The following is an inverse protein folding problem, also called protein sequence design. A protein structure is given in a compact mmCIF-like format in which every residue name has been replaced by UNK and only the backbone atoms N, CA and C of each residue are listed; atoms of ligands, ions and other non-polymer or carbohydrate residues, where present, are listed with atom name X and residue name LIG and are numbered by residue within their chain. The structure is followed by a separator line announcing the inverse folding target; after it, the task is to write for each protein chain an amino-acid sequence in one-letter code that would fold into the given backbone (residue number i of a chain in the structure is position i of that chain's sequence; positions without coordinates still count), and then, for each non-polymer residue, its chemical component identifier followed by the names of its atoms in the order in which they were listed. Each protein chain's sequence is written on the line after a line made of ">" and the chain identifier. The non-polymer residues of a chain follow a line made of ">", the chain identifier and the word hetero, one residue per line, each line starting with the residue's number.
data_IF_358995342148
#
_entry.id   IF_358995342148
#
_cell.length_a   1.000
_cell.length_b   1.000
_cell.length_c   1.000
_cell.angle_alpha   90.00
_cell.angle_beta   90.00
_cell.angle_gamma   90.00
#
_symmetry.space_group_name_H-M   'P 1'
#
loop_
_entity.id
_entity.type
_entity.pdbx_description
1 polymer ?
#
# COMPACT_ATOMS: atom_id res chain seq x y z
N UNK A 1 -3.13 8.11 8.81
CA UNK A 1 -2.99 7.38 7.11
C UNK A 1 -4.32 7.80 5.91
N UNK A 2 -5.47 8.99 6.31
CA UNK A 2 -6.10 8.76 5.23
C UNK A 2 -5.67 9.43 4.15
N UNK A 3 -5.15 10.39 3.82
CA UNK A 3 -4.74 10.90 2.91
C UNK A 3 -4.36 10.29 1.24
N UNK A 4 -3.78 9.68 1.58
CA UNK A 4 -3.77 8.19 0.50
C UNK A 4 -4.57 7.82 -0.44
N UNK A 5 -5.52 7.17 0.98
CA UNK A 5 -6.80 6.81 0.79
C UNK A 5 -8.09 7.38 -0.44
N UNK A 6 -7.78 8.82 0.29
CA UNK A 6 -8.62 9.94 0.04
C UNK A 6 -8.47 10.20 -1.52
N UNK A 7 -6.71 10.36 -2.03
CA UNK A 7 -6.40 10.94 -3.47
C UNK A 7 -6.56 9.52 -4.46
N UNK A 8 -6.78 8.22 -4.30
CA UNK A 8 -7.07 6.97 -4.91
C UNK A 8 -8.49 6.95 -4.95
N UNK A 9 -9.14 7.24 -3.68
CA UNK A 9 -11.35 6.95 -3.89
C UNK A 9 -11.25 8.44 -4.72
N UNK A 10 -10.62 9.54 -4.78
CA UNK A 10 -11.30 10.57 -5.46
C UNK A 10 -10.36 10.89 -6.51
N UNK A 11 -9.20 11.22 -6.91
CA UNK A 11 -9.01 11.03 -8.40
C UNK A 11 -8.41 10.02 -9.06
N UNK A 12 -8.46 8.73 -8.41
CA UNK A 12 -8.37 7.28 -9.14
C UNK A 12 -6.84 7.49 -9.48
N UNK A 13 -5.84 7.75 -8.70
CA UNK A 13 -4.16 7.78 -8.40
C UNK A 13 -4.03 6.72 -8.07
N UNK A 14 -3.26 6.37 -8.88
CA UNK A 14 -2.60 5.16 -8.07
C UNK A 14 -1.53 5.34 -7.16
N UNK A 15 -1.56 4.67 -5.95
CA UNK A 15 -0.43 5.00 -5.23
C UNK A 15 -0.24 3.50 -4.80
N UNK A 16 1.89 3.76 -4.69
CA UNK A 16 2.23 2.55 -3.94
C UNK A 16 3.33 2.44 -2.58
N UNK A 17 3.02 2.29 -1.66
CA UNK A 17 3.75 2.53 -0.61
C UNK A 17 4.77 1.48 -0.28
N UNK A 18 5.77 1.73 0.37
CA UNK A 18 6.52 0.57 1.05
C UNK A 18 6.75 0.57 2.75
N UNK A 19 6.62 -0.16 3.10
CA UNK A 19 5.98 -0.02 4.86
C UNK A 19 6.70 -1.19 5.40
N UNK A 20 7.64 -1.49 6.59
CA UNK A 20 7.59 -2.66 7.77
C UNK A 20 6.10 -2.51 8.63
N UNK A 21 5.49 -1.79 8.80
CA UNK A 21 3.77 -1.67 9.46
C UNK A 21 3.00 -2.53 8.81
N UNK A 22 2.42 -3.69 9.39
CA UNK A 22 1.40 -4.41 8.87
C UNK A 22 0.34 -3.79 8.93
N UNK A 23 -0.31 -3.39 9.70
CA UNK A 23 -1.68 -2.53 10.18
C UNK A 23 -1.52 -1.61 8.89
N UNK A 24 -0.79 -1.25 8.85
CA UNK A 24 -1.05 -0.20 7.65
C UNK A 24 -0.77 -0.79 5.68
N UNK A 25 0.16 -2.02 6.07
CA UNK A 25 -0.30 -2.98 4.70
C UNK A 25 -1.28 -3.41 4.40
N UNK A 26 -2.24 -3.93 5.57
CA UNK A 26 -3.56 -4.44 5.93
C UNK A 26 -4.63 -3.13 5.26
N UNK A 27 -4.20 -1.99 5.18
CA UNK A 27 -5.09 -1.29 4.72
C UNK A 27 -5.20 -0.85 3.09
N UNK A 28 -4.22 -1.24 2.53
CA UNK A 28 -4.29 -1.50 0.73
C UNK A 28 -5.08 -2.20 0.94
N UNK A 29 -5.30 -2.12 -1.00
CA UNK A 29 -6.56 -3.22 -1.63
C UNK A 29 -5.62 -4.51 -1.87
N UNK A 30 -3.96 -4.12 -2.13
CA UNK A 30 -3.13 -4.92 -2.45
C UNK A 30 -1.85 -5.04 -1.25
N UNK A 31 -1.70 -6.34 -0.92
CA UNK A 31 -0.67 -6.41 -0.15
C UNK A 31 0.46 -7.45 -1.12
N UNK A 32 1.62 -7.24 -1.31
CA UNK A 32 2.35 -7.97 -1.84
C UNK A 32 3.95 -7.99 -0.61
N UNK A 33 4.53 -8.71 -0.67
CA UNK A 33 5.43 -9.09 0.49
C UNK A 33 6.78 -9.06 -0.18
N UNK A 34 7.85 -8.69 0.11
CA UNK A 34 8.98 -8.69 -0.49
C UNK A 34 9.79 -9.55 0.62
N UNK A 35 10.47 -10.57 -0.20
CA UNK A 35 11.99 -11.11 0.91
C UNK A 35 12.87 -11.27 -0.10
N UNK A 36 14.58 -10.55 0.57
CA UNK A 36 15.81 -11.27 -0.53
C UNK A 36 15.36 -11.01 -1.63
N UNK A 37 15.19 -9.56 -1.72
CA UNK A 37 14.80 -9.27 -3.33
C UNK A 37 13.82 -9.69 -4.29
N UNK A 38 12.87 -10.52 -3.74
CA UNK A 38 11.61 -11.71 -4.28
C UNK A 38 10.50 -10.85 -3.72
N UNK A 39 9.32 -11.04 -4.84
CA UNK A 39 7.90 -11.22 -4.19
C UNK A 39 7.47 -12.54 -3.93
N UNK A 40 6.95 -12.71 -2.76
CA UNK A 40 5.95 -14.23 -2.24
C UNK A 40 4.84 -13.92 -2.09
#
# INVERSE_FOLDING_TARGET
>A
HQLFLKLNKEQGQTIVVITHNDVLADLADRKLEMKDGKII
#
